data_IF_885622083123
#
_entry.id   IF_885622083123
#
_cell.length_a   1.000
_cell.length_b   1.000
_cell.length_c   1.000
_cell.angle_alpha   90.00
_cell.angle_beta   90.00
_cell.angle_gamma   90.00
#
_symmetry.space_group_name_H-M   'P 1'
#
loop_
_entity.id
_entity.type
_entity.pdbx_description
1 polymer ?
#
# COMPACT_ATOMS: atom_id res chain seq x y z
N UNK A 1 0.01 51.09 46.63
CA UNK A 1 1.26 50.60 46.18
C UNK A 1 1.31 49.90 44.77
N UNK A 2 1.78 50.31 43.82
CA UNK A 2 1.44 50.11 42.46
C UNK A 2 2.67 49.06 41.77
N UNK A 3 2.34 47.95 41.13
CA UNK A 3 3.05 46.37 40.77
C UNK A 3 3.28 47.39 39.35
N UNK A 4 4.14 48.51 39.18
CA UNK A 4 4.24 49.12 37.76
C UNK A 4 5.28 49.31 37.20
N UNK A 5 6.64 49.10 38.54
CA UNK A 5 8.36 49.31 37.82
C UNK A 5 9.07 48.42 38.41
N UNK A 6 8.68 47.04 37.83
CA UNK A 6 9.78 45.88 37.73
C UNK A 6 10.85 46.16 36.76
N UNK A 7 11.91 46.90 36.89
CA UNK A 7 12.83 46.79 35.97
C UNK A 7 12.89 45.54 35.19
N UNK A 8 12.48 45.23 34.03
CA UNK A 8 13.05 44.28 33.19
C UNK A 8 14.39 44.03 32.59
N UNK A 9 15.12 43.04 33.31
CA UNK A 9 16.41 43.18 33.41
C UNK A 9 16.44 42.54 31.57
N UNK A 10 18.26 42.48 30.98
CA UNK A 10 18.36 42.56 29.84
C UNK A 10 17.86 40.84 29.38
N UNK A 11 16.72 40.50 28.33
CA UNK A 11 16.37 39.84 28.30
C UNK A 11 17.41 38.39 27.40
N UNK A 12 18.19 37.59 28.53
CA UNK A 12 18.84 36.51 28.27
C UNK A 12 18.24 35.52 26.88
N UNK A 13 19.31 35.73 25.99
CA UNK A 13 18.65 35.33 24.47
C UNK A 13 18.79 33.68 25.40
N UNK A 14 17.61 33.01 24.72
CA UNK A 14 17.14 31.87 24.51
C UNK A 14 18.66 30.46 24.13
N UNK A 15 19.04 29.31 24.95
CA UNK A 15 19.95 28.98 24.26
C UNK A 15 19.83 27.56 23.83
N UNK A 16 19.90 26.92 22.99
CA UNK A 16 20.18 24.99 23.00
C UNK A 16 20.35 24.62 23.79
N UNK A 17 19.36 23.11 24.13
CA UNK A 17 19.81 22.61 25.03
C UNK A 17 20.68 21.88 25.06
N UNK A 18 21.41 21.45 23.68
CA UNK A 18 21.89 20.52 23.42
C UNK A 18 23.26 21.13 23.19
N UNK A 19 23.44 22.75 23.21
CA UNK A 19 24.70 23.14 22.60
C UNK A 19 24.40 25.01 23.59
N UNK A 20 24.63 24.87 24.99
CA UNK A 20 24.33 25.64 25.76
C UNK A 20 24.85 27.03 25.16
N UNK A 21 26.28 27.24 24.58
CA UNK A 21 26.93 28.33 23.89
C UNK A 21 26.45 28.64 22.72
N UNK A 22 25.38 28.25 22.26
CA UNK A 22 24.45 29.01 20.69
C UNK A 22 23.63 28.88 21.14
N UNK A 23 22.89 30.16 20.21
CA UNK A 23 21.70 30.70 20.73
C UNK A 23 20.85 29.61 19.59
N UNK A 24 19.41 29.60 20.48
CA UNK A 24 18.83 28.66 20.16
C UNK A 24 17.36 29.49 19.62
N UNK A 25 17.38 29.17 17.64
CA UNK A 25 16.43 29.48 16.74
C UNK A 25 15.33 28.64 16.67
N UNK A 26 14.59 28.36 17.97
CA UNK A 26 13.50 27.49 17.69
C UNK A 26 13.09 26.73 18.67
N UNK A 27 11.95 26.42 18.93
CA UNK A 27 11.41 25.17 20.22
C UNK A 27 10.65 24.36 19.08
N UNK A 28 10.93 22.77 20.03
CA UNK A 28 10.63 21.56 19.88
C UNK A 28 9.05 21.59 19.49
N UNK A 29 8.32 21.37 18.63
CA UNK A 29 6.77 21.57 18.82
C UNK A 29 6.38 20.29 19.55
N UNK A 30 7.17 19.55 20.53
CA UNK A 30 6.35 18.50 21.20
C UNK A 30 7.04 18.55 22.72
N UNK A 31 8.17 19.15 22.82
CA UNK A 31 8.73 19.10 24.57
C UNK A 31 8.82 20.42 25.17
N UNK A 32 8.66 21.27 23.89
CA UNK A 32 8.98 22.72 24.01
C UNK A 32 10.54 23.44 24.48
N UNK A 33 11.32 22.44 24.73
CA UNK A 33 13.05 22.41 24.48
C UNK A 33 13.36 22.96 23.21
N UNK A 34 14.40 24.35 23.45
CA UNK A 34 15.27 25.05 22.82
C UNK A 34 16.06 24.43 22.13
N UNK A 35 16.30 25.06 20.58
CA UNK A 35 17.24 24.03 19.55
C UNK A 35 17.93 25.14 18.53
N UNK A 36 19.55 24.88 18.73
CA UNK A 36 19.61 25.53 17.45
C UNK A 36 19.68 25.09 16.33
N UNK A 37 19.83 26.05 14.79
CA UNK A 37 20.01 25.56 13.34
C UNK A 37 20.13 24.16 13.58
N UNK A 38 21.63 24.11 13.54
CA UNK A 38 22.38 22.73 13.71
C UNK A 38 21.37 21.52 14.34
N UNK A 39 20.76 21.77 15.27
CA UNK A 39 19.68 20.63 16.07
C UNK A 39 18.10 20.39 15.47
N UNK A 40 17.52 21.52 14.66
CA UNK A 40 16.32 21.64 14.20
C UNK A 40 16.09 20.02 13.25
N UNK A 41 15.33 19.58 13.30
CA UNK A 41 14.37 18.41 12.51
C UNK A 41 13.09 18.67 11.79
N UNK A 42 13.13 19.17 10.74
CA UNK A 42 12.34 19.57 9.80
C UNK A 42 11.29 18.22 9.99
N UNK A 43 10.44 17.62 10.84
CA UNK A 43 9.10 16.68 10.52
C UNK A 43 7.90 17.13 10.35
N UNK A 44 7.22 16.63 9.16
CA UNK A 44 6.11 17.15 8.69
C UNK A 44 5.51 18.35 8.88
N UNK A 45 6.86 19.38 8.27
CA UNK A 45 6.08 20.63 8.98
C UNK A 45 6.27 21.30 10.16
N UNK A 46 6.72 20.27 11.00
CA UNK A 46 6.96 20.79 11.84
C UNK A 46 8.74 20.63 12.24
N UNK A 47 8.98 21.47 13.39
CA UNK A 47 10.41 21.85 13.25
C UNK A 47 10.29 20.75 15.32
N UNK A 48 11.56 20.13 14.85
CA UNK A 48 11.63 19.21 16.09
C UNK A 48 13.09 19.05 17.10
N UNK A 49 13.52 18.64 17.85
CA UNK A 49 15.29 18.66 18.44
C UNK A 49 15.45 17.27 18.20
N UNK A 50 16.27 16.68 17.82
CA UNK A 50 17.10 15.85 17.32
C UNK A 50 16.30 14.90 18.19
N UNK A 51 16.61 14.96 19.24
CA UNK A 51 15.59 13.75 20.11
C UNK A 51 14.18 13.28 20.35
N UNK A 52 13.45 14.82 20.32
CA UNK A 52 11.78 13.98 19.88
C UNK A 52 11.53 13.76 18.37
N UNK A 53 12.97 14.17 17.06
CA UNK A 53 12.24 13.44 15.56
C UNK A 53 12.31 11.87 15.49
N UNK A 54 13.96 11.48 16.34
CA UNK A 54 14.36 10.21 15.95
C UNK A 54 13.40 9.12 17.07
N UNK A 55 12.05 9.80 17.28
CA UNK A 55 11.38 8.73 18.00
C UNK A 55 10.48 8.13 16.71
N UNK A 56 10.01 6.95 16.76
CA UNK A 56 9.13 6.39 16.07
C UNK A 56 7.97 6.71 15.51
N UNK A 57 7.04 7.42 16.74
CA UNK A 57 6.10 8.19 16.36
C UNK A 57 6.06 9.56 15.21
N UNK A 58 7.37 10.21 15.55
CA UNK A 58 7.09 11.75 14.70
C UNK A 58 7.63 11.10 13.34
N UNK A 59 8.46 9.80 13.33
CA UNK A 59 8.78 9.95 11.60
C UNK A 59 7.97 7.88 11.61
N UNK A 60 6.91 7.89 11.58
CA UNK A 60 6.11 7.12 11.63
C UNK A 60 6.60 6.51 10.00
N UNK A 61 6.47 7.67 8.42
CA UNK A 61 6.24 7.13 8.26
C UNK A 61 8.03 6.23 7.22
N UNK A 62 9.23 6.84 7.82
CA UNK A 62 10.49 6.48 7.14
C UNK A 62 10.35 4.73 8.74
N UNK A 63 9.88 4.81 9.55
CA UNK A 63 9.62 3.18 9.86
C UNK A 63 8.92 2.81 9.03
N UNK A 64 7.74 2.98 8.19
CA UNK A 64 7.42 2.55 7.40
C UNK A 64 7.89 2.14 6.27
N UNK A 65 8.51 2.92 5.69
CA UNK A 65 9.70 2.62 4.55
C UNK A 65 10.67 1.40 5.32
N UNK A 66 11.18 1.47 6.60
CA UNK A 66 12.34 1.03 6.61
C UNK A 66 11.64 -0.72 7.21
N UNK A 67 10.05 -0.84 7.05
CA UNK A 67 9.63 -2.08 7.63
C UNK A 67 9.35 -2.61 6.28
N UNK A 68 9.38 -2.37 5.02
CA UNK A 68 9.12 -2.54 4.25
C UNK A 68 10.09 -2.61 2.56
N UNK A 69 11.32 -2.26 3.51
CA UNK A 69 12.18 -1.65 2.54
C UNK A 69 13.01 -2.97 2.40
N UNK A 70 13.13 -3.28 1.00
CA UNK A 70 13.97 -4.91 0.10
C UNK A 70 13.09 -5.79 1.02
N UNK A 71 11.70 -5.85 1.08
CA UNK A 71 11.22 -6.87 1.72
C UNK A 71 10.55 -7.07 0.66
N UNK A 72 10.26 -8.97 -0.20
CA UNK A 72 8.98 -9.25 -1.20
C UNK A 72 7.52 -8.86 -0.59
N UNK A 73 7.18 -8.50 -1.84
CA UNK A 73 5.70 -8.40 -1.77
C UNK A 73 4.74 -8.99 -2.89
N UNK A 74 3.66 -9.17 -2.80
CA UNK A 74 2.75 -9.62 -3.57
C UNK A 74 3.46 -10.16 -4.91
N UNK A 75 3.52 -8.99 -5.56
CA UNK A 75 4.29 -9.07 -6.88
C UNK A 75 5.39 -9.89 -7.25
N UNK A 76 6.79 -9.31 -6.25
CA UNK A 76 7.42 -9.97 -6.53
C UNK A 76 6.68 -11.46 -6.08
N UNK A 77 5.84 -12.33 -5.35
CA UNK A 77 5.80 -13.91 -5.36
C UNK A 77 5.43 -14.13 -6.82
N UNK A 78 4.08 -13.06 -7.39
CA UNK A 78 3.05 -13.06 -8.37
C UNK A 78 4.20 -13.21 -9.72
N UNK A 79 5.48 -12.90 -9.70
CA UNK A 79 6.75 -12.74 -10.87
C UNK A 79 7.19 -13.59 -10.67
N UNK A 80 7.52 -14.66 -9.67
CA UNK A 80 8.33 -16.27 -9.31
C UNK A 80 7.21 -17.02 -10.22
N UNK A 81 6.19 -16.95 -9.63
CA UNK A 81 4.79 -17.89 -10.15
C UNK A 81 5.21 -18.53 -11.96
N UNK A 82 4.70 -17.02 -11.87
CA UNK A 82 4.60 -16.91 -13.41
C UNK A 82 5.80 -17.25 -13.93
N UNK A 83 7.33 -16.75 -13.77
CA UNK A 83 8.56 -17.13 -14.06
C UNK A 83 8.73 -18.70 -14.29
N UNK A 84 7.98 -19.10 -13.37
CA UNK A 84 7.99 -20.89 -13.17
C UNK A 84 7.31 -21.38 -14.06
N UNK A 85 6.34 -20.80 -14.51
CA UNK A 85 5.30 -20.87 -15.48
C UNK A 85 5.65 -20.97 -17.01
N UNK A 86 6.60 -20.25 -17.19
CA UNK A 86 7.81 -20.31 -18.51
C UNK A 86 8.46 -21.24 -18.51
N UNK A 87 9.43 -21.39 -17.20
CA UNK A 87 10.11 -22.92 -17.45
C UNK A 87 9.20 -23.95 -18.04
N UNK A 88 7.93 -24.43 -17.18
CA UNK A 88 7.46 -25.42 -17.37
C UNK A 88 6.68 -25.34 -19.36
N UNK A 89 6.40 -24.03 -19.76
CA UNK A 89 6.14 -23.65 -20.65
C UNK A 89 7.11 -24.12 -21.89
N UNK A 90 8.07 -23.63 -21.52
CA UNK A 90 9.52 -23.59 -22.17
C UNK A 90 10.19 -25.23 -22.59
N UNK A 91 10.04 -26.10 -21.13
CA UNK A 91 9.94 -27.47 -21.34
C UNK A 91 9.13 -28.62 -22.03
N UNK A 92 7.81 -28.20 -21.57
CA UNK A 92 7.18 -28.69 -23.09
C UNK A 92 7.70 -28.44 -24.48
N UNK A 93 7.62 -27.34 -24.66
CA UNK A 93 7.63 -27.23 -26.14
C UNK A 93 9.23 -27.84 -26.58
N UNK A 94 10.25 -27.83 -25.70
CA UNK A 94 11.43 -28.88 -25.81
C UNK A 94 11.24 -29.90 -25.99
N UNK A 95 10.40 -30.59 -25.50
CA UNK A 95 9.50 -32.44 -25.43
C UNK A 95 9.07 -32.24 -27.00
N UNK A 96 8.66 -31.04 -27.75
CA UNK A 96 8.24 -31.64 -28.81
C UNK A 96 9.34 -30.94 -30.08
N UNK A 97 9.10 -31.95 -31.04
CA UNK A 97 10.34 -32.07 -31.74
C UNK A 97 9.61 -31.06 -33.24
N UNK A 98 9.94 -30.34 -33.70
CA UNK A 98 10.12 -29.63 -34.94
C UNK A 98 8.68 -28.02 -34.54
N UNK A 99 8.89 -27.72 -33.38
CA UNK A 99 8.27 -26.33 -32.77
C UNK A 99 9.78 -25.35 -32.97
N UNK A 100 9.12 -24.37 -33.78
CA UNK A 100 10.14 -23.04 -33.50
C UNK A 100 10.50 -22.48 -32.19
N UNK A 101 12.43 -22.43 -32.15
CA UNK A 101 13.04 -22.16 -31.47
C UNK A 101 12.57 -20.95 -30.71
N UNK A 102 12.23 -19.99 -31.06
CA UNK A 102 12.10 -18.20 -30.66
C UNK A 102 11.23 -18.21 -29.63
N UNK A 103 9.75 -18.87 -29.48
CA UNK A 103 9.27 -19.14 -28.64
C UNK A 103 10.01 -19.74 -27.92
N UNK A 104 10.51 -20.88 -27.71
CA UNK A 104 11.11 -21.46 -26.58
C UNK A 104 11.76 -20.81 -26.14
N UNK A 105 13.34 -20.13 -26.71
CA UNK A 105 13.95 -19.50 -25.59
C UNK A 105 13.22 -17.84 -25.24
N UNK A 106 12.39 -17.36 -25.89
CA UNK A 106 11.52 -16.32 -25.39
C UNK A 106 10.85 -17.08 -23.59
N UNK A 107 10.62 -17.85 -23.61
CA UNK A 107 9.51 -18.27 -22.64
C UNK A 107 11.02 -18.56 -21.32
N UNK A 108 12.07 -19.39 -21.69
CA UNK A 108 13.45 -18.89 -21.00
C UNK A 108 13.91 -18.13 -20.26
N UNK A 109 14.26 -16.85 -21.23
CA UNK A 109 14.42 -15.63 -20.61
C UNK A 109 13.38 -15.18 -19.84
N UNK A 110 12.20 -15.32 -20.02
CA UNK A 110 11.22 -14.57 -19.33
C UNK A 110 10.94 -15.23 -18.23
N UNK A 111 11.51 -16.55 -17.71
CA UNK A 111 11.27 -17.16 -16.55
C UNK A 111 12.99 -16.66 -15.78
N UNK A 112 13.78 -16.35 -16.04
CA UNK A 112 14.98 -16.21 -15.94
C UNK A 112 14.16 -14.15 -15.15
N UNK A 113 14.29 -13.37 -16.03
CA UNK A 113 13.56 -12.39 -15.87
C UNK A 113 12.57 -12.18 -14.38
N UNK A 114 11.51 -13.17 -14.41
CA UNK A 114 10.81 -13.37 -13.27
C UNK A 114 11.33 -13.76 -12.04
N UNK A 115 12.44 -14.84 -11.98
CA UNK A 115 12.97 -15.57 -11.13
C UNK A 115 13.89 -14.09 -10.31
N UNK A 116 14.97 -13.88 -11.56
CA UNK A 116 15.78 -12.70 -11.00
C UNK A 116 14.75 -11.28 -10.51
N UNK A 117 13.33 -10.99 -10.96
CA UNK A 117 12.67 -10.03 -10.33
C UNK A 117 12.54 -10.35 -8.75
N UNK A 118 11.98 -11.61 -8.51
CA UNK A 118 11.86 -12.15 -7.12
C UNK A 118 13.01 -12.03 -6.17
N UNK A 119 14.33 -12.31 -6.69
CA UNK A 119 15.97 -11.80 -6.16
C UNK A 119 16.10 -10.60 -5.82
N UNK A 120 15.48 -9.71 -6.63
CA UNK A 120 15.58 -8.05 -6.27
C UNK A 120 16.50 -7.57 -7.16
N UNK A 121 17.21 -8.29 -8.24
CA UNK A 121 18.24 -7.66 -9.01
C UNK A 121 17.70 -6.77 -9.83
N UNK A 122 18.52 -5.13 -9.15
CA UNK A 122 18.38 -4.31 -9.88
C UNK A 122 18.15 -3.82 -11.19
N UNK A 123 18.66 -5.07 -12.36
CA UNK A 123 18.28 -4.63 -13.69
C UNK A 123 16.98 -5.53 -14.00
N UNK A 124 16.46 -6.46 -13.17
CA UNK A 124 15.38 -7.29 -13.51
C UNK A 124 13.84 -6.98 -13.61
N UNK A 125 13.71 -5.12 -12.50
CA UNK A 125 12.36 -4.20 -12.96
C UNK A 125 12.38 -3.82 -14.23
N UNK A 126 13.39 -3.80 -14.74
CA UNK A 126 13.32 -3.08 -16.28
C UNK A 126 12.91 -4.44 -17.44
N UNK A 127 13.91 -5.15 -16.88
CA UNK A 127 13.85 -6.49 -17.66
C UNK A 127 12.27 -6.84 -17.60
N UNK A 128 11.56 -7.07 -16.43
CA UNK A 128 10.12 -7.67 -16.21
C UNK A 128 9.07 -6.82 -17.22
N UNK A 129 9.66 -5.72 -17.83
CA UNK A 129 8.71 -5.20 -18.71
C UNK A 129 9.63 -5.78 -20.48
N UNK A 130 10.41 -5.04 -20.27
CA UNK A 130 11.44 -5.04 -21.37
C UNK A 130 11.34 -6.42 -22.44
N UNK A 131 11.68 -7.41 -21.35
CA UNK A 131 11.77 -8.83 -22.23
C UNK A 131 10.62 -9.38 -22.79
N UNK A 132 9.80 -9.59 -22.35
CA UNK A 132 8.29 -9.95 -23.06
C UNK A 132 7.49 -8.84 -24.10
N UNK A 133 8.02 -7.78 -23.95
CA UNK A 133 7.94 -6.69 -25.23
C UNK A 133 8.64 -7.05 -26.52
N UNK A 134 10.00 -7.21 -26.36
CA UNK A 134 11.45 -7.89 -27.34
C UNK A 134 10.83 -8.94 -27.81
N UNK A 135 10.42 -9.68 -27.01
CA UNK A 135 10.78 -11.89 -27.61
C UNK A 135 9.31 -11.48 -28.40
N UNK A 136 8.34 -10.55 -27.69
CA UNK A 136 6.92 -10.77 -28.34
C UNK A 136 6.93 -10.40 -29.61
N UNK A 137 8.01 -8.72 -29.84
CA UNK A 137 7.98 -8.39 -31.59
C UNK A 137 8.46 -9.57 -31.65
N UNK A 138 9.51 -10.13 -31.39
CA UNK A 138 10.58 -11.40 -32.29
C UNK A 138 9.52 -12.73 -32.57
N UNK A 139 8.36 -12.57 -32.15
CA UNK A 139 7.17 -13.68 -32.38
C UNK A 139 6.36 -13.50 -33.22
N UNK A 140 5.93 -12.23 -33.32
CA UNK A 140 5.62 -11.59 -34.21
C UNK A 140 6.31 -11.53 -35.75
N UNK A 141 6.87 -11.13 -35.45
CA UNK A 141 8.09 -10.90 -36.49
C UNK A 141 8.65 -12.71 -37.40
N UNK A 142 8.26 -13.47 -36.65
CA UNK A 142 8.78 -15.23 -36.95
C UNK A 142 7.41 -15.96 -37.25
N UNK A 143 6.36 -14.92 -37.42
CA UNK A 143 4.91 -15.51 -37.70
C UNK A 143 4.19 -16.85 -36.25
N UNK A 144 4.74 -16.42 -35.45
CA UNK A 144 4.47 -17.14 -34.19
C UNK A 144 3.25 -16.12 -32.83
N UNK A 145 2.37 -15.40 -33.83
CA UNK A 145 1.67 -14.32 -33.84
C UNK A 145 0.70 -14.35 -32.40
N UNK A 146 0.25 -15.74 -31.93
CA UNK A 146 -0.46 -15.68 -30.75
C UNK A 146 0.41 -15.45 -29.34
N UNK A 147 2.04 -16.18 -29.60
CA UNK A 147 2.67 -16.08 -28.64
C UNK A 147 3.26 -14.52 -28.46
N UNK A 148 3.67 -14.40 -29.31
CA UNK A 148 3.67 -13.07 -29.59
C UNK A 148 2.92 -11.68 -28.77
N UNK A 149 1.84 -11.89 -29.37
CA UNK A 149 0.80 -11.08 -28.69
C UNK A 149 0.46 -11.32 -27.18
N UNK A 150 0.51 -12.59 -27.07
CA UNK A 150 0.69 -12.83 -25.46
C UNK A 150 1.62 -12.23 -24.46
N UNK A 151 2.85 -12.27 -24.90
CA UNK A 151 4.31 -11.90 -24.89
C UNK A 151 4.10 -10.24 -24.71
N UNK A 152 3.46 -9.22 -25.61
CA UNK A 152 3.27 -7.98 -25.32
C UNK A 152 2.08 -7.68 -24.35
N UNK A 153 1.41 -8.60 -24.46
CA UNK A 153 0.13 -8.53 -23.49
C UNK A 153 0.59 -8.12 -21.83
N UNK A 154 1.68 -9.52 -21.71
CA UNK A 154 2.09 -9.28 -20.41
C UNK A 154 3.17 -8.29 -20.03
N UNK A 155 4.08 -7.62 -21.14
CA UNK A 155 4.98 -6.53 -20.90
C UNK A 155 4.21 -5.53 -20.25
N UNK A 156 2.68 -5.28 -21.08
CA UNK A 156 2.30 -4.21 -20.82
C UNK A 156 1.26 -4.09 -19.98
N UNK A 157 1.03 -5.62 -19.39
CA UNK A 157 0.31 -6.01 -17.95
C UNK A 157 1.68 -5.23 -16.59
N UNK A 158 2.19 -5.67 -16.89
CA UNK A 158 3.30 -5.08 -15.85
C UNK A 158 3.81 -3.74 -15.71
N UNK A 159 3.00 -2.78 -16.16
CA UNK A 159 3.60 -1.37 -15.76
C UNK A 159 2.88 -1.28 -14.86
N UNK A 160 1.38 -1.88 -14.25
CA UNK A 160 1.37 -1.25 -12.78
C UNK A 160 2.30 -2.16 -11.88
N UNK A 161 2.90 -2.81 -12.04
CA UNK A 161 3.48 -3.45 -10.84
C UNK A 161 5.05 -2.92 -11.01
N UNK A 162 5.32 -2.29 -12.12
CA UNK A 162 6.26 -1.40 -12.20
C UNK A 162 6.43 0.17 -11.79
N UNK A 163 5.22 0.50 -11.58
CA UNK A 163 4.88 2.19 -11.25
C UNK A 163 4.29 1.86 -9.51
N UNK A 164 4.05 0.51 -9.22
CA UNK A 164 3.59 0.39 -7.84
C UNK A 164 4.65 1.01 -6.79
N UNK A 165 4.19 1.70 -5.55
CA UNK A 165 5.18 2.46 -5.13
C UNK A 165 5.83 0.86 -3.84
N UNK A 166 5.12 -0.06 -3.34
CA UNK A 166 5.41 -1.04 -2.77
C UNK A 166 6.41 -1.97 -3.37
N UNK A 167 6.50 -2.02 -4.85
CA UNK A 167 7.39 -2.60 -5.28
C UNK A 167 8.92 -1.86 -5.89
N UNK A 168 8.30 -0.76 -5.77
CA UNK A 168 9.93 0.60 -5.61
C UNK A 168 10.68 0.51 -4.05
N UNK A 169 9.65 0.29 -3.43
CA UNK A 169 10.63 -0.34 -2.02
C UNK A 169 10.96 -1.83 -1.68
N UNK A 170 10.64 -2.08 -2.67
CA UNK A 170 11.28 -3.87 -2.51
C UNK A 170 12.91 -3.94 -3.29
N UNK A 171 12.66 -3.18 -4.27
CA UNK A 171 13.69 -2.48 -5.13
C UNK A 171 14.64 -1.28 -4.46
N UNK A 172 14.15 -1.11 -3.04
CA UNK A 172 15.37 0.01 -2.80
C UNK A 172 15.37 1.45 -3.37
N UNK A 173 14.39 1.60 -4.24
CA UNK A 173 14.66 2.87 -4.98
C UNK A 173 13.34 4.48 -3.86
N UNK A 174 14.19 5.46 -3.94
CA UNK A 174 13.74 6.35 -3.52
C UNK A 174 11.93 6.71 -3.87
N UNK A 175 11.42 6.87 -2.90
CA UNK A 175 9.79 6.78 -3.06
C UNK A 175 9.05 8.33 -2.13
N UNK A 176 8.76 9.33 -3.44
CA UNK A 176 8.55 10.30 -2.69
C UNK A 176 7.04 10.45 -1.36
N UNK A 177 7.30 11.48 -0.35
CA UNK A 177 6.47 11.30 0.88
C UNK A 177 5.00 10.99 0.47
N UNK A 178 4.41 11.36 -0.63
CA UNK A 178 3.62 11.42 -0.64
C UNK A 178 2.54 10.35 -1.30
N UNK A 179 4.12 9.68 -2.13
CA UNK A 179 3.33 8.28 -2.40
C UNK A 179 3.91 7.23 -1.59
N UNK A 180 4.25 7.24 -0.28
CA UNK A 180 4.39 6.27 0.76
C UNK A 180 3.98 6.85 1.81
N UNK A 181 3.14 7.83 2.24
CA UNK A 181 2.01 8.27 2.82
C UNK A 181 0.93 7.24 2.16
N UNK A 182 0.07 7.51 0.99
CA UNK A 182 -0.88 7.25 -0.09
C UNK A 182 -0.75 5.60 0.59
N UNK A 183 0.72 4.76 0.50
CA UNK A 183 0.49 3.38 0.68
C UNK A 183 0.66 2.89 2.07
N UNK A 184 1.02 4.06 3.25
CA UNK A 184 0.57 4.09 4.87
C UNK A 184 -0.68 3.52 4.70
N UNK A 185 -1.38 4.92 4.20
CA UNK A 185 -3.11 4.82 4.54
C UNK A 185 -3.50 3.82 4.06
N UNK A 186 -3.72 2.82 2.81
CA UNK A 186 -3.75 2.02 2.06
C UNK A 186 -3.76 0.82 3.01
N UNK A 187 -2.34 0.64 3.81
CA UNK A 187 -1.94 -0.88 4.56
C UNK A 187 -2.30 -0.88 5.69
N UNK A 188 -1.55 0.24 6.72
CA UNK A 188 -1.73 0.61 8.14
C UNK A 188 -3.07 1.39 8.41
N UNK A 189 -3.25 2.66 7.61
CA UNK A 189 -4.64 3.44 8.02
C UNK A 189 -5.22 2.57 8.14
N UNK A 190 -6.68 1.95 9.09
CA UNK A 190 -7.52 1.54 9.98
C UNK A 190 -8.03 0.65 8.52
N UNK A 191 -7.32 -0.48 8.77
CA UNK A 191 -7.33 -1.70 8.02
C UNK A 191 -9.03 -2.74 8.05
N UNK A 192 -9.66 -2.08 9.65
CA UNK A 192 -10.71 -2.86 9.27
C UNK A 192 -11.73 -1.96 8.67
N UNK A 193 -12.02 -0.63 8.64
CA UNK A 193 -12.57 0.64 8.15
C UNK A 193 -12.83 -0.19 6.69
N UNK A 194 -11.29 -0.36 5.74
CA UNK A 194 -11.04 -0.70 4.51
C UNK A 194 -11.70 -2.44 4.19
N UNK A 195 -11.68 -2.92 4.97
CA UNK A 195 -12.07 -4.41 4.96
C UNK A 195 -13.46 -4.72 5.32
N UNK A 196 -14.20 -3.44 6.02
CA UNK A 196 -15.87 -3.57 5.76
C UNK A 196 -16.03 -3.49 4.99
N UNK A 197 -15.39 -1.89 3.73
CA UNK A 197 -16.36 -1.16 2.76
C UNK A 197 -15.90 -2.57 1.69
N UNK A 198 -15.11 -3.59 1.53
CA UNK A 198 -14.99 -4.46 1.04
C UNK A 198 -16.06 -5.25 0.74
N UNK A 199 -16.07 -6.20 2.09
CA UNK A 199 -17.25 -6.62 2.50
C UNK A 199 -18.74 -6.31 2.08
N UNK A 200 -19.19 -5.03 2.18
CA UNK A 200 -20.50 -4.23 2.35
C UNK A 200 -20.21 -4.38 0.59
N UNK A 201 -19.51 -4.17 -0.48
CA UNK A 201 -19.42 -4.71 -1.61
C UNK A 201 -19.57 -6.01 -2.59
N UNK A 202 -19.08 -6.49 -1.63
CA UNK A 202 -18.80 -8.41 -1.69
C UNK A 202 -20.19 -8.66 -1.37
N UNK A 203 -21.02 -8.00 0.03
CA UNK A 203 -22.56 -8.68 0.17
C UNK A 203 -23.46 -8.36 -0.72
N UNK A 204 -23.26 -7.53 -2.09
CA UNK A 204 -24.47 -7.36 -3.43
C UNK A 204 -24.72 -8.65 -3.78
N UNK A 205 -23.37 -9.58 -3.74
CA UNK A 205 -23.57 -10.83 -4.21
C UNK A 205 -23.92 -11.95 -3.31
N UNK A 206 -23.26 -11.60 -2.38
CA UNK A 206 -23.56 -12.85 -0.95
C UNK A 206 -23.71 -11.83 0.26
N UNK A 207 -25.10 -12.31 0.32
CA UNK A 207 -25.52 -11.97 1.65
C UNK A 207 -24.99 -12.32 3.22
N UNK A 208 -24.39 -12.84 3.20
CA UNK A 208 -23.88 -13.59 4.58
C UNK A 208 -22.73 -12.26 4.81
N UNK A 209 -22.21 -11.76 3.70
CA UNK A 209 -21.03 -10.72 3.93
C UNK A 209 -21.58 -9.34 4.53
N UNK A 210 -22.83 -8.73 4.62
CA UNK A 210 -23.43 -8.10 5.07
C UNK A 210 -23.13 -7.59 6.92
N UNK A 211 -23.86 -8.48 7.12
CA UNK A 211 -23.64 -8.33 9.02
C UNK A 211 -21.87 -8.30 8.91
N UNK A 212 -21.14 -8.74 8.20
CA UNK A 212 -19.81 -8.95 8.87
C UNK A 212 -19.23 -7.37 8.49
N UNK A 213 -19.63 -7.24 7.35
CA UNK A 213 -19.54 -5.72 6.75
C UNK A 213 -19.68 -4.87 7.97
N UNK A 214 -21.19 -4.43 8.33
CA UNK A 214 -21.86 -3.56 9.79
C UNK A 214 -20.94 -3.90 10.93
N UNK A 215 -20.21 -5.14 11.21
CA UNK A 215 -19.87 -5.45 12.21
C UNK A 215 -18.44 -4.77 12.64
N UNK A 216 -17.66 -5.02 11.22
CA UNK A 216 -16.03 -4.36 10.49
C UNK A 216 -16.21 -3.01 10.58
N UNK A 217 -17.36 -2.18 10.26
CA UNK A 217 -17.29 -1.08 10.01
C UNK A 217 -17.72 -0.49 11.22
N UNK A 218 -18.37 -0.77 12.18
CA UNK A 218 -18.57 -0.25 13.47
C UNK A 218 -17.27 -0.32 14.37
N UNK A 219 -16.19 -1.42 14.12
CA UNK A 219 -14.75 -1.55 15.28
C UNK A 219 -13.81 -0.50 14.42
N UNK A 220 -14.30 -0.27 13.04
CA UNK A 220 -13.12 -0.04 11.95
C UNK A 220 -13.57 1.98 12.64
N UNK A 221 -14.68 1.85 12.97
CA UNK A 221 -15.22 3.34 12.77
C UNK A 221 -14.63 4.01 15.04
N UNK A 222 -14.78 3.20 15.74
CA UNK A 222 -13.99 3.04 16.72
C UNK A 222 -12.81 3.06 17.32
N UNK A 223 -11.95 3.19 16.01
CA UNK A 223 -10.44 2.91 15.93
C UNK A 223 -10.13 4.27 15.16
N UNK A 224 -11.13 5.03 14.65
CA UNK A 224 -10.40 6.53 14.39
C UNK A 224 -10.62 7.16 15.35
N UNK A 225 -9.21 7.64 15.16
CA UNK A 225 -8.87 8.60 16.12
C UNK A 225 -7.64 9.67 15.35
N UNK A 226 -8.21 11.17 15.27
CA UNK A 226 -7.54 12.45 14.50
C UNK A 226 -6.42 12.76 15.36
N UNK A 227 -6.35 12.41 16.70
CA UNK A 227 -5.73 13.21 17.61
C UNK A 227 -4.45 12.19 17.86
N UNK A 228 -4.50 10.80 16.99
CA UNK A 228 -3.30 9.54 17.15
C UNK A 228 -2.14 10.23 16.47
N UNK A 229 -0.94 9.59 17.25
CA UNK A 229 0.42 9.37 15.94
C UNK A 229 0.76 8.06 15.47
N UNK A 230 0.73 7.98 14.42
CA UNK A 230 0.14 8.30 13.55
C UNK A 230 -1.19 8.63 13.20
N UNK A 231 -2.40 9.66 12.80
CA UNK A 231 -3.66 9.70 13.03
C UNK A 231 -4.22 8.58 12.06
N UNK A 232 -5.16 8.09 13.32
CA UNK A 232 -5.96 6.97 12.37
C UNK A 232 -7.35 7.49 11.62
N UNK A 233 -7.69 7.34 10.63
CA UNK A 233 -8.69 8.01 9.68
C UNK A 233 -9.65 6.96 9.40
N UNK A 234 -9.94 7.24 7.99
CA UNK A 234 -11.36 6.53 7.60
C UNK A 234 -12.74 6.36 7.45
N UNK A 235 -12.60 7.48 8.55
CA UNK A 235 -14.14 7.30 8.84
C UNK A 235 -15.08 7.65 8.25
N UNK A 236 -15.01 7.96 6.55
CA UNK A 236 -15.82 8.03 5.77
C UNK A 236 -15.95 6.35 5.43
N UNK A 237 -15.08 5.39 5.41
CA UNK A 237 -14.77 3.84 4.53
C UNK A 237 -15.72 3.72 5.43
N UNK A 238 -15.64 3.61 6.78
CA UNK A 238 -16.37 2.60 8.05
C UNK A 238 -17.42 3.20 7.84
N UNK A 239 -18.16 4.11 7.85
CA UNK A 239 -19.32 4.87 7.76
C UNK A 239 -20.46 3.94 6.17
N UNK A 240 -19.45 4.29 5.39
CA UNK A 240 -20.09 3.92 4.05
C UNK A 240 -20.23 2.17 3.83
N UNK A 241 -19.51 1.74 4.86
CA UNK A 241 -19.57 -0.50 5.08
C UNK A 241 -20.88 -0.57 6.05
N UNK A 242 -21.13 0.43 6.98
CA UNK A 242 -21.93 -0.05 7.60
C UNK A 242 -23.18 0.15 6.76
N UNK A 243 -23.11 1.50 6.04
CA UNK A 243 -24.10 1.93 5.37
C UNK A 243 -24.73 0.87 4.48
N UNK A 244 -23.99 0.14 3.40
CA UNK A 244 -23.89 -0.46 2.77
C UNK A 244 -24.42 -2.14 3.14
N UNK A 245 -23.97 -2.30 4.22
CA UNK A 245 -24.40 -3.46 4.49
C UNK A 245 -25.65 -3.63 5.42
N UNK A 246 -26.23 -2.75 6.27
CA UNK A 246 -27.69 -2.35 6.55
C UNK A 246 -28.34 -2.26 5.27
N UNK A 247 -28.25 -1.78 4.22
CA UNK A 247 -29.70 -1.75 3.05
C UNK A 247 -29.11 -2.90 2.48
N UNK A 248 -27.82 -3.48 2.15
CA UNK A 248 -28.18 -4.99 1.62
C UNK A 248 -28.82 -6.13 2.26
N UNK A 249 -28.45 -6.42 3.55
CA UNK A 249 -29.00 -6.96 4.64
C UNK A 249 -30.72 -6.98 4.41
N UNK A 250 -31.34 -5.38 4.64
CA UNK A 250 -32.67 -5.34 3.78
C UNK A 250 -33.24 -5.95 2.42
N UNK A 251 -32.55 -5.46 1.40
CA UNK A 251 -32.87 -5.68 0.24
C UNK A 251 -32.46 -7.64 0.16
N UNK A 252 -31.88 -8.11 0.68
CA UNK A 252 -31.61 -9.61 0.73
C UNK A 252 -32.80 -10.17 1.38
N UNK A 253 -33.46 -9.55 2.63
CA UNK A 253 -34.18 -10.37 3.72
C UNK A 253 -35.95 -9.85 2.88
N UNK A 254 -35.93 -8.75 2.08
CA UNK A 254 -37.19 -8.45 1.69
C UNK A 254 -37.04 -9.70 -0.31
N UNK A 255 -36.05 -10.22 -0.68
CA UNK A 255 -36.00 -11.33 -1.87
C UNK A 255 -36.49 -12.63 -0.85
N UNK A 256 -35.44 -13.10 0.09
CA UNK A 256 -35.68 -14.48 0.49
C UNK A 256 -36.48 -14.54 1.89
N UNK A 257 -37.28 -13.55 2.26
CA UNK A 257 -38.08 -14.14 3.28
C UNK A 257 -39.52 -14.70 2.43
N UNK A 258 -39.72 -14.01 1.46
CA UNK A 258 -40.94 -14.56 0.82
C UNK A 258 -40.47 -15.55 -0.10
N UNK A 259 -39.45 -16.13 -0.39
CA UNK A 259 -38.96 -17.35 -1.09
C UNK A 259 -38.66 -18.33 -0.40
N UNK A 260 -38.54 -18.05 0.95
CA UNK A 260 -38.70 -19.30 2.02
C UNK A 260 -40.20 -19.27 2.61
N UNK A 261 -40.80 -18.73 2.58
CA UNK A 261 -41.94 -18.94 3.20
C UNK A 261 -42.98 -18.90 1.92
N UNK A 262 -42.93 -18.94 0.86
CA UNK A 262 -43.52 -20.07 -0.11
C UNK A 262 -43.10 -21.39 -0.12
N UNK A 263 -41.68 -21.57 -0.15
CA UNK A 263 -41.68 -23.11 0.38
C UNK A 263 -41.32 -23.81 1.52
N UNK A 264 -41.71 -23.16 2.39
CA UNK A 264 -41.95 -23.93 3.88
C UNK A 264 -42.91 -24.11 4.26
N UNK A 265 -44.44 -23.09 3.04
CA UNK A 265 -45.96 -23.20 3.45
C UNK A 265 -46.20 -22.19 4.85
N UNK A 266 -45.19 -21.48 4.59
CA UNK A 266 -45.60 -20.51 5.93
C UNK A 266 -46.24 -19.47 5.61
N UNK A 267 -47.63 -19.29 5.68
CA UNK A 267 -48.59 -18.12 5.42
C UNK A 267 -48.05 -16.69 6.41
N UNK A 268 -47.43 -16.20 5.78
CA UNK A 268 -47.44 -14.84 6.63
C UNK A 268 -48.68 -14.38 6.95
N UNK A 269 -49.15 -14.30 8.20
CA UNK A 269 -50.67 -13.80 8.18
C UNK A 269 -50.50 -12.25 8.16
N UNK A 270 -51.73 -11.95 8.03
CA UNK A 270 -51.91 -10.32 6.84
C UNK A 270 -52.10 -10.18 8.52
#
# INVERSE_FOLDING_TARGET
MSTADIPLGPAVPARCAAHPEVEATGTCARCGTFFCAGCVRQVFGKAWCATCAARPEVHYLEDFRAKLWGKRDGSAWMALVVGVGFGVAALARLLQPGLPVVPTVAFLVCMAAGVCFFLGLRWAREAFIAVPVLFGLACVLRRSEGIGAFLMFLGVASLPVYFDTRNQLFFRRPVSRKRLERLWHVRENNPMARRALSLGAGALLLPVLAPLAVICGVVGLRRVDPGAVPPVGRKADAIAAIVLGVLVMGVWAAILVPLVSAKVGLSLGK
#
